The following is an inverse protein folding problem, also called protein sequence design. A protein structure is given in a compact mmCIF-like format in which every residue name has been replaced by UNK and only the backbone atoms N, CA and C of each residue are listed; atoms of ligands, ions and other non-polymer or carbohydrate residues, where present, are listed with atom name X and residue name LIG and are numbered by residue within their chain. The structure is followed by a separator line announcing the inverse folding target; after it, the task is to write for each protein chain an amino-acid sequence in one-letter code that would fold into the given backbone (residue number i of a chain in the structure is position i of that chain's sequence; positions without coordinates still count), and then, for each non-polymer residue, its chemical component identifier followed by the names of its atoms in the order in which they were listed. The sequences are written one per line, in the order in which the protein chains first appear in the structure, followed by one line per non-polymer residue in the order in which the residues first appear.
data_IF_288931546593
#
_entry.id   IF_288931546593
#
_cell.length_a   1.000
_cell.length_b   1.000
_cell.length_c   1.000
_cell.angle_alpha   90.00
_cell.angle_beta   90.00
_cell.angle_gamma   90.00
#
_symmetry.space_group_name_H-M   'P 1'
#
loop_
_entity.id
_entity.type
_entity.pdbx_description
1 polymer ?
#
# COMPACT_ATOMS: atom_id res chain seq x y z
N UNK A 1 15.79 19.68 -0.04
CA UNK A 1 17.45 19.77 0.60
C UNK A 1 17.19 19.98 1.59
N UNK A 2 17.89 19.77 2.97
CA UNK A 2 18.13 19.77 4.09
C UNK A 2 18.31 21.29 4.48
N UNK A 3 17.59 21.83 5.59
CA UNK A 3 18.02 23.17 5.56
C UNK A 3 18.30 23.39 6.99
N UNK A 4 19.32 24.23 7.06
CA UNK A 4 19.86 24.28 8.82
C UNK A 4 18.99 24.45 9.51
N UNK A 5 20.01 23.90 11.26
CA UNK A 5 19.17 23.53 12.01
C UNK A 5 17.55 22.69 12.19
N UNK A 6 17.48 21.83 10.58
CA UNK A 6 16.23 20.87 10.85
C UNK A 6 16.74 19.72 11.43
N UNK A 7 15.23 19.24 12.47
CA UNK A 7 14.98 18.50 13.24
C UNK A 7 14.54 17.08 12.81
N UNK A 8 13.30 17.20 11.60
CA UNK A 8 12.79 15.97 11.08
C UNK A 8 13.25 16.00 9.59
N UNK A 9 12.64 15.06 9.24
CA UNK A 9 12.74 14.38 8.01
C UNK A 9 12.61 15.56 6.79
N UNK A 10 12.79 15.24 5.67
CA UNK A 10 12.90 16.40 4.24
C UNK A 10 11.62 16.62 3.97
N UNK A 11 10.88 17.64 3.19
CA UNK A 11 9.82 17.39 2.78
C UNK A 11 9.57 16.68 2.09
N UNK A 12 8.24 15.77 2.06
CA UNK A 12 7.97 14.31 1.02
C UNK A 12 7.67 14.98 -0.37
N UNK A 13 8.54 14.73 -1.21
CA UNK A 13 8.39 15.21 -3.00
C UNK A 13 7.64 14.45 -3.31
N UNK A 14 6.96 12.69 -3.22
CA UNK A 14 6.76 11.74 -3.85
C UNK A 14 5.87 11.13 -3.47
N UNK A 15 4.66 10.41 -3.85
CA UNK A 15 3.66 9.90 -3.34
C UNK A 15 4.33 9.03 -2.37
N UNK A 16 5.48 7.95 -2.66
CA UNK A 16 5.70 7.20 -1.17
C UNK A 16 6.27 8.09 -0.06
N UNK A 17 7.28 9.31 -0.73
CA UNK A 17 7.98 10.23 0.52
C UNK A 17 6.01 10.50 1.51
N UNK A 18 5.16 10.85 1.01
CA UNK A 18 3.77 11.74 1.18
C UNK A 18 3.63 11.01 2.99
N UNK A 19 3.38 9.29 2.24
CA UNK A 19 2.87 8.24 3.30
C UNK A 19 3.82 7.72 4.23
N UNK A 20 5.60 7.39 3.82
CA UNK A 20 6.44 7.20 5.03
C UNK A 20 6.34 8.58 5.66
N UNK A 21 6.14 9.51 5.28
CA UNK A 21 5.97 10.95 6.32
C UNK A 21 4.78 10.46 6.98
N UNK A 22 3.41 9.77 6.97
CA UNK A 22 2.27 9.91 7.52
C UNK A 22 3.29 8.65 8.73
N UNK A 23 3.60 7.46 8.14
CA UNK A 23 4.46 6.17 9.17
C UNK A 23 5.03 6.71 10.24
N UNK A 24 5.97 7.83 9.43
CA UNK A 24 6.99 8.43 10.92
C UNK A 24 6.35 8.88 11.80
N UNK A 25 5.30 9.75 11.63
CA UNK A 25 4.58 10.71 12.19
C UNK A 25 3.98 9.97 13.09
N UNK A 26 3.31 8.83 12.87
CA UNK A 26 2.06 7.87 13.67
C UNK A 26 3.29 7.61 14.21
N UNK A 27 4.17 7.11 14.21
CA UNK A 27 5.41 6.34 14.56
C UNK A 27 5.96 7.04 16.05
N UNK A 28 6.50 7.92 15.67
CA UNK A 28 6.95 9.49 16.51
C UNK A 28 5.81 9.64 17.56
N UNK A 29 4.61 9.34 17.53
CA UNK A 29 3.59 9.58 18.27
C UNK A 29 3.26 8.54 19.32
N UNK A 30 3.52 7.45 18.86
CA UNK A 30 3.53 6.27 19.53
C UNK A 30 4.72 6.42 20.73
N UNK A 31 5.85 6.24 20.47
CA UNK A 31 7.14 6.67 20.69
C UNK A 31 7.27 7.59 22.04
N UNK A 32 7.24 8.77 21.62
CA UNK A 32 7.01 9.78 22.74
C UNK A 32 5.65 9.49 24.04
N UNK A 33 4.85 8.35 23.28
CA UNK A 33 3.78 8.34 24.85
C UNK A 33 3.99 7.29 25.25
N UNK A 34 4.79 6.00 24.76
CA UNK A 34 5.86 5.42 25.33
C UNK A 34 6.79 5.58 26.55
N UNK A 35 7.66 6.75 25.93
CA UNK A 35 8.74 7.07 26.67
C UNK A 35 8.12 8.13 27.56
N UNK A 36 7.25 8.85 27.38
CA UNK A 36 6.31 10.01 28.72
C UNK A 36 6.22 8.40 30.12
N UNK A 37 5.31 8.22 29.44
CA UNK A 37 4.85 6.75 30.24
C UNK A 37 5.89 6.07 31.17
N UNK A 38 7.02 6.20 30.43
CA UNK A 38 8.32 5.21 31.06
C UNK A 38 9.35 6.13 32.10
N UNK A 39 9.52 7.30 31.80
CA UNK A 39 10.02 8.93 32.33
C UNK A 39 8.81 8.43 33.32
N UNK A 40 7.46 9.42 33.28
CA UNK A 40 6.96 9.38 34.65
C UNK A 40 6.95 8.26 35.53
N UNK A 41 6.78 6.85 35.69
CA UNK A 41 6.71 5.98 36.06
C UNK A 41 8.42 6.05 36.98
N UNK A 42 9.17 6.35 36.14
CA UNK A 42 10.43 6.59 36.83
C UNK A 42 10.76 7.46 37.58
N UNK A 43 10.37 8.75 37.37
CA UNK A 43 9.95 9.91 38.22
C UNK A 43 9.46 9.68 39.87
N UNK A 44 8.33 9.07 39.13
CA UNK A 44 7.38 8.05 40.67
C UNK A 44 7.77 7.71 41.09
N UNK A 45 8.65 6.69 40.92
CA UNK A 45 9.72 5.54 41.70
C UNK A 45 10.72 6.83 42.55
N UNK A 46 11.37 7.65 42.05
CA UNK A 46 12.42 8.22 42.28
C UNK A 46 11.96 9.31 43.46
N UNK A 47 10.64 10.14 42.97
CA UNK A 47 9.75 11.14 44.05
C UNK A 47 9.11 9.96 45.20
N UNK A 48 9.41 8.50 45.31
CA UNK A 48 8.60 8.08 46.80
C UNK A 48 8.74 8.08 47.60
N UNK A 49 8.59 8.31 48.50
CA UNK A 49 9.50 8.48 50.18
C UNK A 49 9.36 6.90 50.66
N UNK A 50 8.13 6.48 50.64
CA UNK A 50 7.32 5.09 50.73
C UNK A 50 8.74 4.07 50.60
N UNK A 51 8.91 3.05 51.51
CA UNK A 51 10.18 2.35 51.06
C UNK A 51 8.92 0.48 51.44
N UNK A 52 9.70 -0.43 50.90
CA UNK A 52 9.05 -1.88 50.83
C UNK A 52 10.49 -2.61 50.95
N UNK A 53 10.73 -3.30 51.50
CA UNK A 53 11.86 -4.75 51.98
C UNK A 53 11.22 -5.94 51.35
N UNK A 54 9.83 -5.95 51.17
CA UNK A 54 9.42 -7.06 50.52
C UNK A 54 9.05 -7.04 48.84
N UNK A 55 9.31 -8.10 48.25
CA UNK A 55 9.32 -8.18 46.26
C UNK A 55 7.67 -8.51 46.87
N UNK A 56 6.69 -8.37 46.11
CA UNK A 56 5.48 -8.64 46.10
C UNK A 56 5.48 -9.12 44.73
N UNK A 57 5.25 -10.58 44.37
CA UNK A 57 5.09 -10.91 42.80
C UNK A 57 3.36 -10.74 42.49
N UNK A 58 3.61 -10.28 41.11
CA UNK A 58 2.00 -10.06 40.81
C UNK A 58 2.26 -10.66 38.89
N UNK A 59 1.39 -11.97 39.05
CA UNK A 59 1.18 -12.49 37.58
C UNK A 59 0.64 -11.82 36.87
N UNK A 60 -0.52 -11.62 37.39
CA UNK A 60 -1.06 -10.35 36.19
C UNK A 60 -0.53 -9.00 35.44
N UNK A 61 0.11 -8.13 36.54
CA UNK A 61 1.18 -7.13 36.31
C UNK A 61 1.76 -7.72 35.45
N UNK A 62 2.34 -9.09 35.32
CA UNK A 62 3.19 -9.21 33.97
C UNK A 62 2.65 -9.94 33.02
N UNK A 63 1.07 -10.21 33.12
CA UNK A 63 0.52 -10.62 31.56
C UNK A 63 0.05 -9.15 31.32
N UNK A 64 -0.29 -8.25 32.15
CA UNK A 64 -0.30 -6.68 31.22
C UNK A 64 0.60 -6.02 31.05
N UNK A 65 1.78 -5.82 31.09
CA UNK A 65 2.77 -5.74 30.52
C UNK A 65 3.74 -6.21 28.92
N UNK A 66 3.09 -7.57 29.39
CA UNK A 66 3.24 -8.43 27.79
C UNK A 66 2.28 -7.84 26.63
N UNK A 67 1.40 -8.32 27.35
CA UNK A 67 0.37 -8.12 25.81
C UNK A 67 -0.05 -6.57 25.79
N UNK A 68 0.07 -5.77 26.59
CA UNK A 68 0.00 -4.26 26.03
C UNK A 68 1.55 -4.12 25.03
N UNK A 69 2.69 -3.94 24.96
CA UNK A 69 4.04 -4.35 23.92
C UNK A 69 2.68 -5.26 22.86
N UNK A 70 2.52 -5.91 23.13
CA UNK A 70 2.17 -7.08 21.76
C UNK A 70 1.30 -6.25 20.79
N UNK A 71 0.44 -5.66 21.80
CA UNK A 71 -1.24 -4.71 20.36
C UNK A 71 -0.30 -3.59 20.25
N UNK A 72 0.39 -2.64 20.92
CA UNK A 72 1.34 -1.67 20.39
C UNK A 72 1.98 -2.23 18.81
N UNK A 73 3.04 -3.46 19.08
CA UNK A 73 3.75 -3.43 17.90
C UNK A 73 2.72 -3.93 17.09
N UNK A 74 1.34 -4.11 17.23
CA UNK A 74 0.40 -4.37 16.29
C UNK A 74 0.15 -3.63 15.32
N UNK A 75 0.00 -2.53 16.34
CA UNK A 75 -0.42 -1.45 15.72
C UNK A 75 0.61 -0.40 14.88
N UNK A 76 2.15 -0.17 15.64
CA UNK A 76 2.74 -0.17 14.46
C UNK A 76 2.99 -1.04 13.06
N UNK A 77 3.50 -2.12 13.68
CA UNK A 77 3.65 -3.20 12.19
C UNK A 77 2.79 -3.12 10.95
N UNK A 78 0.99 -3.24 11.25
CA UNK A 78 0.18 -3.65 10.22
C UNK A 78 0.24 -2.06 8.81
N UNK A 79 0.24 -0.79 9.47
CA UNK A 79 1.10 0.11 8.49
C UNK A 79 2.08 0.34 7.69
N UNK A 80 3.18 -0.28 8.87
CA UNK A 80 4.50 -0.48 7.99
C UNK A 80 4.65 -1.42 6.79
N UNK A 81 3.47 -2.79 7.18
CA UNK A 81 3.90 -3.72 6.41
C UNK A 81 3.11 -3.32 4.56
N UNK A 82 2.10 -2.32 5.18
CA UNK A 82 1.10 -2.26 3.94
C UNK A 82 1.96 -1.07 3.34
N UNK A 83 2.63 -0.35 3.72
CA UNK A 83 3.46 0.95 3.23
C UNK A 83 5.03 0.00 2.52
N UNK A 84 5.54 -0.94 2.95
CA UNK A 84 6.56 -1.87 2.61
C UNK A 84 5.54 -2.47 1.00
N UNK A 85 4.51 -3.28 0.72
CA UNK A 85 3.78 -3.37 -0.42
C UNK A 85 3.50 -2.29 -1.44
N UNK A 86 3.16 -1.09 -0.68
CA UNK A 86 3.21 0.17 -1.98
C UNK A 86 4.49 0.06 -2.66
N UNK A 87 5.41 0.44 -1.74
CA UNK A 87 7.01 0.71 -2.19
C UNK A 87 7.05 -0.62 -3.19
N UNK A 88 6.79 -1.60 -2.84
CA UNK A 88 7.39 -2.87 -4.20
C UNK A 88 6.60 -2.94 -5.14
N UNK A 89 5.20 -2.27 -4.81
CA UNK A 89 4.51 -2.32 -6.35
C UNK A 89 5.17 -1.60 -7.51
N UNK A 90 5.36 -1.65 -8.12
CA UNK A 90 6.10 -0.73 -9.77
C UNK A 90 4.95 -1.29 -10.94
N UNK A 91 3.67 -0.47 -10.63
CA UNK A 91 2.74 -0.78 -11.89
C UNK A 91 2.95 -0.19 -13.29
N UNK A 92 3.33 -0.53 -13.95
CA UNK A 92 3.27 0.24 -15.58
C UNK A 92 3.89 1.66 -15.94
N UNK A 93 5.14 1.52 -15.45
CA UNK A 93 6.04 2.88 -15.82
C UNK A 93 6.19 3.26 -17.38
N UNK A 94 5.73 4.33 -17.47
CA UNK A 94 5.70 5.21 -18.78
C UNK A 94 7.12 5.27 -19.56
N UNK A 95 8.33 5.19 -18.51
CA UNK A 95 9.26 5.21 -18.54
C UNK A 95 10.01 5.37 -17.90
N UNK A 96 11.43 4.61 -18.26
CA UNK A 96 12.53 3.82 -17.55
C UNK A 96 14.07 4.72 -17.49
N UNK A 97 14.74 5.14 -16.59
CA UNK A 97 16.12 5.55 -16.48
C UNK A 97 17.17 4.45 -15.55
N UNK A 98 18.02 4.46 -16.30
CA UNK A 98 19.12 3.46 -15.39
C UNK A 98 20.11 4.32 -14.84
N UNK A 99 20.53 4.60 -13.62
CA UNK A 99 21.11 4.96 -12.85
C UNK A 99 22.39 3.99 -12.68
N UNK A 100 23.52 4.31 -13.25
CA UNK A 100 24.68 3.49 -12.99
C UNK A 100 25.82 4.17 -11.89
N UNK A 101 25.52 3.87 -10.50
CA UNK A 101 27.71 4.23 -9.74
C UNK A 101 28.54 3.98 -10.05
N UNK A 102 29.50 4.80 -10.10
CA UNK A 102 30.82 4.59 -10.09
C UNK A 102 31.57 5.47 -9.36
N UNK A 103 32.88 5.03 -9.36
CA UNK A 103 33.86 6.05 -8.22
C UNK A 103 34.50 7.13 -8.88
N UNK A 104 33.77 8.49 -8.57
CA UNK A 104 33.02 8.58 -7.80
C UNK A 104 32.34 9.65 -8.90
N UNK A 105 31.02 9.11 -9.18
CA UNK A 105 30.14 10.17 -10.23
C UNK A 105 29.03 9.10 -10.28
N UNK A 106 27.62 9.29 -11.12
CA UNK A 106 26.46 8.79 -11.50
C UNK A 106 26.38 8.87 -12.75
N UNK A 107 26.14 7.73 -13.66
CA UNK A 107 25.93 7.94 -14.92
C UNK A 107 24.11 7.89 -15.30
N UNK A 108 23.90 8.54 -16.11
CA UNK A 108 22.02 8.35 -16.12
C UNK A 108 22.28 7.89 -17.62
N UNK A 109 20.88 6.42 -18.01
CA UNK A 109 20.98 6.17 -18.98
C UNK A 109 19.64 6.20 -19.43
N UNK A 110 18.98 6.77 -20.68
CA UNK A 110 17.87 6.79 -21.12
C UNK A 110 17.74 6.12 -22.65
N UNK A 111 16.98 4.70 -22.44
CA UNK A 111 16.79 4.09 -23.44
C UNK A 111 15.27 3.64 -24.29
N UNK A 112 14.41 4.80 -23.72
CA UNK A 112 13.44 4.09 -24.21
C UNK A 112 13.01 4.73 -25.82
N UNK A 113 13.47 5.52 -25.91
CA UNK A 113 12.98 6.75 -27.21
C UNK A 113 13.98 5.90 -28.15
N UNK A 114 13.04 6.17 -29.50
CA UNK A 114 13.98 5.96 -30.96
C UNK A 114 14.63 4.65 -31.09
N UNK A 115 14.67 3.80 -30.24
CA UNK A 115 15.82 2.92 -30.25
C UNK A 115 17.34 3.53 -30.23
N UNK A 116 17.49 4.43 -29.80
CA UNK A 116 18.72 4.47 -29.72
C UNK A 116 18.92 4.72 -27.60
N UNK A 117 20.35 5.22 -27.27
CA UNK A 117 20.55 5.51 -25.55
C UNK A 117 21.19 6.40 -25.87
N UNK A 118 20.69 7.48 -24.70
CA UNK A 118 21.15 8.73 -24.43
C UNK A 118 21.69 8.60 -23.40
N UNK A 119 22.87 8.70 -23.13
CA UNK A 119 23.69 8.59 -21.73
C UNK A 119 24.40 10.01 -21.46
N UNK A 120 24.65 10.30 -20.00
CA UNK A 120 25.62 11.33 -19.68
C UNK A 120 25.72 10.91 -18.18
N UNK A 121 26.82 11.38 -17.72
CA UNK A 121 27.69 11.44 -16.36
C UNK A 121 27.53 13.23 -16.01
N UNK A 122 27.12 12.60 -14.41
CA UNK A 122 26.90 13.58 -13.53
C UNK A 122 27.78 13.86 -12.46
N UNK A 123 28.95 14.44 -12.62
CA UNK A 123 29.71 14.90 -11.65
C UNK A 123 29.82 15.87 -10.47
N UNK A 124 30.39 16.19 -9.30
CA UNK A 124 29.79 17.16 -8.40
C UNK A 124 30.80 18.46 -8.85
N UNK A 125 30.34 19.50 -9.19
CA UNK A 125 30.89 20.95 -9.28
C UNK A 125 31.70 21.23 -8.30
N UNK A 126 33.08 21.57 -8.76
CA UNK A 126 34.06 21.77 -7.78
C UNK A 126 33.26 23.25 -7.14
N UNK A 127 34.03 23.50 -5.90
CA UNK A 127 33.52 24.80 -4.58
C UNK A 127 34.37 25.77 -5.91
N UNK A 128 35.24 25.78 -6.38
CA UNK A 128 35.81 26.64 -7.01
C UNK A 128 35.03 27.20 -8.89
N UNK A 129 34.59 26.29 -9.29
CA UNK A 129 33.70 26.49 -10.41
C UNK A 129 31.65 27.00 -10.04
N UNK A 130 31.63 27.16 -8.98
CA UNK A 130 30.03 27.37 -8.66
C UNK A 130 30.35 28.86 -8.32
N UNK A 131 29.76 29.41 -9.18
CA UNK A 131 28.94 30.74 -9.03
C UNK A 131 27.77 30.48 -8.33
N UNK A 132 26.74 30.35 -8.39
CA UNK A 132 25.41 30.01 -7.50
C UNK A 132 24.83 28.41 -6.89
N UNK A 133 24.79 28.04 -5.75
CA UNK A 133 23.88 26.43 -5.51
C UNK A 133 25.07 26.25 -4.43
N UNK A 134 24.74 24.85 -4.23
CA UNK A 134 24.64 24.36 -2.76
C UNK A 134 26.11 23.72 -2.80
N UNK A 135 27.19 23.43 -1.87
CA UNK A 135 28.43 23.03 -1.59
C UNK A 135 28.34 21.61 -1.64
N UNK A 136 28.82 20.48 -2.18
CA UNK A 136 28.74 19.34 -2.34
C UNK A 136 27.68 18.56 -2.61
N UNK A 137 26.17 19.63 -3.69
CA UNK A 137 25.49 18.80 -3.52
C UNK A 137 24.99 18.97 -5.25
N UNK A 138 25.50 20.27 -5.69
CA UNK A 138 25.49 20.47 -7.19
C UNK A 138 25.72 19.59 -8.17
N UNK A 139 25.57 19.49 -9.19
CA UNK A 139 25.93 18.35 -10.07
C UNK A 139 26.57 19.63 -11.32
N UNK A 140 26.84 18.93 -12.44
CA UNK A 140 27.26 19.30 -14.01
C UNK A 140 25.79 19.41 -14.52
N UNK A 141 25.55 18.00 -14.45
CA UNK A 141 24.48 17.48 -15.24
C UNK A 141 23.12 16.40 -14.19
N UNK A 142 22.11 16.67 -14.53
CA UNK A 142 21.36 16.77 -13.47
C UNK A 142 19.94 15.60 -14.15
N UNK A 143 19.88 14.57 -13.12
CA UNK A 143 18.79 13.44 -13.82
C UNK A 143 17.83 14.26 -14.39
N UNK A 144 16.73 13.79 -15.17
CA UNK A 144 15.95 14.94 -15.88
C UNK A 144 14.52 14.05 -15.32
N UNK A 145 14.11 14.34 -14.49
CA UNK A 145 12.68 13.63 -14.64
C UNK A 145 10.86 14.31 -14.71
N UNK A 146 9.81 13.30 -15.79
CA UNK A 146 9.00 14.16 -15.49
C UNK A 146 7.87 14.19 -13.76
N UNK A 147 7.22 15.46 -13.68
CA UNK A 147 6.32 15.92 -12.53
C UNK A 147 5.13 14.80 -13.10
N UNK A 148 4.86 14.26 -11.61
CA UNK A 148 3.72 13.38 -11.85
C UNK A 148 3.18 12.42 -13.01
N UNK A 149 4.42 12.17 -13.45
CA UNK A 149 4.20 10.45 -14.10
C UNK A 149 4.88 9.58 -13.50
N UNK A 150 4.67 8.45 -13.59
CA UNK A 150 5.70 7.51 -13.02
C UNK A 150 6.70 6.67 -13.87
N UNK A 151 7.55 6.78 -13.12
CA UNK A 151 8.89 6.51 -13.95
C UNK A 151 9.69 5.23 -13.60
N UNK A 152 10.62 4.84 -14.25
CA UNK A 152 10.71 3.36 -13.53
C UNK A 152 12.42 3.88 -13.17
N UNK A 153 12.96 3.81 -11.91
CA UNK A 153 14.15 3.77 -12.01
C UNK A 153 15.19 2.62 -11.86
N UNK A 154 16.15 2.32 -12.83
CA UNK A 154 17.03 0.68 -12.97
C UNK A 154 18.66 1.59 -12.32
N UNK A 155 18.60 1.14 -10.84
CA UNK A 155 19.62 1.36 -10.15
C UNK A 155 20.78 0.04 -10.05
N UNK A 156 21.92 0.45 -10.64
CA UNK A 156 22.82 -0.31 -10.20
C UNK A 156 24.16 -0.06 -10.37
N UNK A 157 25.54 -0.68 -10.18
CA UNK A 157 27.23 0.36 -10.23
C UNK A 157 27.60 -0.91 -11.51
N UNK A 158 28.76 -0.26 -11.88
CA UNK A 158 30.24 -0.59 -12.44
C UNK A 158 31.05 -1.15 -12.16
N UNK A 159 31.42 -0.72 -10.61
CA UNK A 159 32.59 -0.95 -10.01
C UNK A 159 32.58 -1.07 -8.40
N UNK A 160 31.89 -1.53 -7.69
CA UNK A 160 31.82 -1.59 -6.49
C UNK A 160 30.51 -1.09 -5.68
N UNK A 161 29.95 -1.27 -4.63
CA UNK A 161 28.17 -0.86 -3.85
C UNK A 161 28.39 0.55 -4.07
N UNK A 162 27.31 1.02 -4.70
CA UNK A 162 26.93 2.88 -3.87
C UNK A 162 25.37 2.93 -3.39
N UNK A 163 24.70 3.45 -3.19
CA UNK A 163 23.58 3.70 -2.95
C UNK A 163 22.56 4.89 -3.34
N UNK A 164 22.23 5.01 -4.19
CA UNK A 164 21.16 5.72 -4.70
C UNK A 164 19.83 6.32 -4.18
N UNK A 165 20.06 7.56 -3.16
CA UNK A 165 19.09 7.96 -2.58
C UNK A 165 19.24 9.30 -2.46
N UNK A 166 17.49 9.38 -2.40
CA UNK A 166 16.96 10.90 -2.52
C UNK A 166 15.58 10.84 -1.18
N UNK A 167 16.17 11.73 -0.14
CA UNK A 167 15.21 11.53 1.18
C UNK A 167 14.18 12.36 1.11
N UNK A 168 14.19 13.48 0.01
CA UNK A 168 12.95 13.88 0.26
C UNK A 168 11.75 13.15 -0.50
N UNK A 169 12.43 12.41 -1.52
CA UNK A 169 11.20 11.72 -2.16
C UNK A 169 11.18 9.75 -1.52
N UNK A 170 12.11 9.96 -0.22
CA UNK A 170 12.00 8.64 0.38
C UNK A 170 12.55 7.43 -0.19
N UNK A 171 13.04 7.59 -1.04
CA UNK A 171 14.40 6.69 -2.25
C UNK A 171 15.51 6.35 -1.46
N UNK A 172 15.77 5.21 -1.46
CA UNK A 172 16.75 4.90 -0.89
C UNK A 172 17.12 3.55 -1.75
N UNK A 173 18.04 2.97 -3.01
CA UNK A 173 17.94 1.87 -3.34
C UNK A 173 19.70 1.43 -3.79
N UNK A 174 20.39 -0.06 -3.48
CA UNK A 174 21.70 0.37 -3.67
C UNK A 174 21.98 -0.44 -5.34
N UNK A 175 22.97 0.53 -5.68
CA UNK A 175 23.86 -0.08 -7.03
C UNK A 175 24.95 -1.50 -6.15
N UNK A 176 24.93 -2.29 -7.13
CA UNK A 176 25.42 -3.33 -6.78
C UNK A 176 25.72 -4.01 -8.42
N UNK A 177 27.04 -3.92 -8.26
CA UNK A 177 27.84 -5.03 -9.29
C UNK A 177 27.13 -5.77 -9.78
N UNK A 178 26.36 -6.37 -11.11
CA UNK A 178 25.78 -7.78 -11.59
C UNK A 178 24.48 -7.72 -11.03
N UNK A 179 24.15 -6.74 -10.24
CA UNK A 179 22.35 -6.32 -9.86
C UNK A 179 21.87 -5.45 -10.60
N UNK A 180 20.62 -5.76 -10.91
CA UNK A 180 19.33 -4.57 -11.39
C UNK A 180 18.28 -4.42 -10.03
N UNK A 181 18.88 -3.42 -9.61
CA UNK A 181 17.60 -2.82 -8.24
C UNK A 181 16.42 -2.07 -9.38
N UNK A 182 15.23 -2.29 -8.83
CA UNK A 182 14.15 -1.01 -9.26
C UNK A 182 13.43 -0.27 -8.48
N UNK A 183 13.27 0.66 -8.58
CA UNK A 183 12.30 1.40 -7.61
C UNK A 183 11.46 2.31 -8.80
N UNK A 184 10.27 3.00 -8.05
CA UNK A 184 9.28 3.28 -8.58
C UNK A 184 9.32 5.01 -8.41
N UNK A 185 9.90 5.89 -9.55
CA UNK A 185 10.16 7.53 -9.42
C UNK A 185 8.56 8.08 -9.58
N UNK A 186 7.84 9.10 -8.86
CA UNK A 186 6.89 9.65 -9.16
C UNK A 186 6.64 10.81 -8.06
N UNK A 187 7.44 12.03 -8.53
CA UNK A 187 7.81 13.47 -8.04
C UNK A 187 6.15 14.23 -8.36
N UNK A 188 5.07 14.89 -7.03
CA UNK A 188 4.57 15.40 -6.81
C UNK A 188 4.22 16.82 -7.60
N UNK A 189 5.78 17.80 -7.65
CA UNK A 189 6.24 18.75 -8.11
C UNK A 189 7.00 19.22 -8.83
N UNK A 190 7.22 20.52 -9.44
CA UNK A 190 8.74 20.54 -10.46
C UNK A 190 9.17 21.24 -9.45
N UNK A 191 10.67 20.85 -9.44
CA UNK A 191 11.59 21.56 -8.98
C UNK A 191 13.13 20.57 -8.94
N UNK A 192 13.79 20.88 -7.68
CA UNK A 192 15.43 20.16 -8.08
C UNK A 192 15.62 19.52 -6.19
N UNK A 193 15.89 18.11 -6.24
CA UNK A 193 15.70 17.31 -4.93
C UNK A 193 17.02 16.32 -5.27
N UNK A 194 17.76 16.83 -4.27
CA UNK A 194 19.05 16.75 -3.94
C UNK A 194 19.06 15.21 -3.18
N UNK A 195 20.01 14.48 -3.14
CA UNK A 195 20.56 13.40 -2.89
C UNK A 195 22.45 13.19 -2.27
N UNK A 196 22.58 12.06 -1.74
CA UNK A 196 23.79 12.13 -2.00
C UNK A 196 23.92 10.19 -2.01
N UNK A 197 25.23 9.81 -2.18
CA UNK A 197 25.54 8.56 -2.26
C UNK A 197 25.26 7.61 -0.75
N UNK A 198 24.54 6.85 -0.35
CA UNK A 198 24.44 6.41 0.60
C UNK A 198 24.62 5.00 1.03
N UNK A 199 26.10 4.57 0.17
CA UNK A 199 26.75 3.21 0.75
C UNK A 199 28.32 3.90 0.63
N UNK A 200 28.92 3.14 1.50
CA UNK A 200 30.40 3.64 1.69
C UNK A 200 31.41 2.82 0.43
N UNK A 201 31.79 3.66 -0.55
CA UNK A 201 32.16 3.66 -1.95
C UNK A 201 33.63 4.29 -2.58
N UNK A 202 34.35 4.33 -1.14
CA UNK A 202 35.95 4.68 -1.31
C UNK A 202 36.58 6.40 -0.95
N UNK A 203 37.42 6.72 -1.35
CA UNK A 203 37.89 8.09 -0.68
C UNK A 203 36.83 9.53 -0.75
N UNK A 204 36.08 8.82 -1.70
CA UNK A 204 35.10 10.21 -2.38
C UNK A 204 33.98 9.94 -2.36
N UNK A 205 33.41 8.68 -1.42
CA UNK A 205 32.14 8.74 -1.03
C UNK A 205 31.15 9.61 -0.71
N UNK A 206 31.62 10.80 0.23
CA UNK A 206 30.89 11.89 0.35
C UNK A 206 30.89 12.89 -1.02
N UNK A 207 31.38 12.65 -1.97
CA UNK A 207 31.32 13.99 -2.94
C UNK A 207 31.02 13.54 -4.41
N UNK A 208 29.72 12.64 -3.72
CA UNK A 208 29.28 11.94 -5.44
C UNK A 208 27.79 12.14 -4.77
N UNK A 209 27.25 13.57 -5.36
CA UNK A 209 26.14 14.00 -4.51
C UNK A 209 24.91 13.30 -5.80
N UNK A 210 23.59 13.23 -5.86
CA UNK A 210 22.63 12.90 -6.88
C UNK A 210 21.64 14.62 -7.01
N UNK A 211 21.41 14.69 -7.87
CA UNK A 211 20.47 15.99 -8.58
C UNK A 211 19.32 15.41 -9.21
N UNK A 212 18.28 15.73 -8.96
CA UNK A 212 16.91 14.88 -9.85
C UNK A 212 16.15 16.68 -9.83
N UNK A 213 16.02 16.79 -11.32
CA UNK A 213 15.59 17.90 -11.60
C UNK A 213 13.91 17.38 -12.27
N UNK A 214 12.85 17.74 -11.17
CA UNK A 214 11.57 17.15 -11.57
C UNK A 214 10.76 18.24 -12.29
N UNK A 215 10.76 18.48 -13.95
CA UNK A 215 10.36 19.26 -14.62
C UNK A 215 8.75 18.72 -15.40
N UNK A 216 7.82 19.66 -15.98
CA UNK A 216 6.88 19.71 -16.28
C UNK A 216 6.70 18.40 -17.43
N UNK A 217 5.53 17.82 -17.72
CA UNK A 217 5.78 16.46 -18.65
C UNK A 217 6.23 16.65 -20.54
N UNK A 218 5.77 18.38 -20.73
CA UNK A 218 6.33 18.97 -21.69
C UNK A 218 7.36 19.18 -22.15
N UNK A 219 8.08 19.74 -21.05
CA UNK A 219 9.40 19.98 -21.09
C UNK A 219 10.49 18.37 -20.81
N UNK A 220 9.97 17.73 -20.25
CA UNK A 220 10.81 16.61 -20.52
C UNK A 220 10.79 16.11 -21.44
N UNK A 221 9.32 15.80 -22.14
CA UNK A 221 9.38 15.22 -23.67
C UNK A 221 9.72 15.96 -24.81
N UNK A 222 10.29 17.10 -24.32
CA UNK A 222 10.67 17.64 -25.71
C UNK A 222 12.40 17.75 -25.53
N UNK A 223 12.86 17.81 -24.17
CA UNK A 223 14.06 17.70 -23.72
C UNK A 223 14.81 16.37 -24.39
N UNK A 224 14.12 14.98 -23.88
CA UNK A 224 14.46 13.39 -24.46
C UNK A 224 14.31 13.70 -25.85
N UNK A 225 13.26 13.55 -26.37
CA UNK A 225 13.29 13.85 -27.68
C UNK A 225 14.41 14.40 -28.74
N UNK A 226 14.42 15.66 -28.00
CA UNK A 226 15.95 16.45 -28.57
C UNK A 226 17.21 15.76 -28.37
N UNK A 227 17.62 15.07 -27.58
CA UNK A 227 18.52 14.80 -26.82
C UNK A 227 19.01 13.12 -28.18
N UNK A 228 17.96 12.29 -28.12
CA UNK A 228 17.62 11.59 -28.82
C UNK A 228 18.03 11.62 -30.26
N UNK A 229 17.70 13.01 -30.60
CA UNK A 229 17.51 13.40 -32.18
C UNK A 229 19.16 13.67 -32.23
N UNK A 230 20.08 14.31 -30.72
CA UNK A 230 20.88 14.80 -31.50
C UNK A 230 22.14 13.50 -31.32
N UNK A 231 21.80 12.47 -30.75
CA UNK A 231 22.37 11.29 -30.96
C UNK A 231 22.18 10.55 -32.38
N UNK A 232 21.13 10.45 -32.78
CA UNK A 232 21.03 9.68 -34.04
C UNK A 232 21.46 10.76 -35.19
N UNK A 233 21.58 11.95 -35.17
CA UNK A 233 21.98 13.12 -36.14
C UNK A 233 23.75 12.17 -36.10
N UNK A 234 24.05 12.15 -35.13
CA UNK A 234 25.59 11.88 -34.81
C UNK A 234 25.90 10.79 -35.35
N UNK A 235 25.27 9.66 -35.62
CA UNK A 235 25.28 8.14 -36.15
C UNK A 235 25.25 8.06 -37.51
N UNK A 236 24.37 9.23 -37.79
CA UNK A 236 24.64 8.85 -39.43
C UNK A 236 23.82 7.89 -40.06
N UNK A 237 22.48 7.73 -39.91
CA UNK A 237 21.56 6.69 -40.08
C UNK A 237 20.61 7.17 -40.96
N UNK A 238 20.52 6.42 -42.14
CA UNK A 238 19.21 6.82 -42.89
C UNK A 238 17.95 5.62 -42.21
N UNK A 239 16.68 6.93 -42.22
CA UNK A 239 15.68 6.01 -41.77
C UNK A 239 15.12 4.48 -42.40
N UNK A 240 15.59 3.32 -42.31
CA UNK A 240 14.82 2.38 -42.95
C UNK A 240 13.56 2.43 -43.07
N UNK A 241 13.16 2.71 -44.11
CA UNK A 241 11.16 2.94 -44.76
C UNK A 241 10.76 1.60 -44.31
N UNK A 242 10.10 1.75 -43.82
CA UNK A 242 8.75 0.57 -43.60
C UNK A 242 8.51 0.06 -44.51
N UNK A 243 8.23 -0.69 -45.07
CA UNK A 243 7.91 -1.67 -46.17
C UNK A 243 6.32 -1.41 -46.03
N UNK A 244 5.63 -1.26 -47.19
CA UNK A 244 4.07 -1.55 -46.98
C UNK A 244 3.73 -2.89 -47.00
N UNK A 245 3.92 -3.87 -47.15
CA UNK A 245 3.73 -5.04 -47.08
C UNK A 245 3.70 -5.48 -45.97
N UNK A 246 5.03 -5.06 -44.97
CA UNK A 246 5.06 -5.39 -42.91
C UNK A 246 3.39 -4.62 -42.45
N UNK A 247 3.61 -3.06 -43.08
CA UNK A 247 2.45 -2.74 -41.99
C UNK A 247 1.30 -3.13 -42.71
N UNK A 248 0.92 -4.18 -43.88
CA UNK A 248 -0.13 -4.36 -43.74
C UNK A 248 -0.57 -5.96 -43.20
N UNK A 249 0.66 -7.23 -43.30
CA UNK A 249 0.61 -8.00 -42.24
C UNK A 249 0.48 -7.85 -41.06
N UNK A 250 1.30 -6.94 -40.24
CA UNK A 250 0.83 -6.60 -39.07
C UNK A 250 -0.75 -5.74 -38.87
N UNK A 251 -1.39 -4.89 -39.61
CA UNK A 251 -2.70 -4.52 -39.51
C UNK A 251 -3.34 -5.36 -39.47
N UNK A 252 -3.80 -6.32 -40.37
CA UNK A 252 -4.42 -7.90 -40.78
C UNK A 252 -3.94 -8.90 -39.21
N UNK A 253 -2.95 -9.16 -38.45
CA UNK A 253 -2.28 -9.70 -37.46
C UNK A 253 -3.69 -8.77 -36.23
N UNK A 254 -3.07 -7.73 -36.29
CA UNK A 254 -3.91 -6.87 -35.18
C UNK A 254 -5.31 -6.99 -34.79
N UNK A 255 -5.84 -6.88 -36.51
CA UNK A 255 -7.27 -6.83 -36.35
C UNK A 255 -7.93 -8.15 -35.96
N UNK A 256 -6.94 -9.70 -36.19
CA UNK A 256 -7.31 -10.19 -36.67
C UNK A 256 -7.14 -10.81 -35.10
N UNK A 257 -6.12 -10.77 -33.84
CA UNK A 257 -5.94 -10.40 -32.78
C UNK A 257 -7.30 -9.88 -31.95
N UNK A 258 -7.02 -8.64 -32.09
CA UNK A 258 -8.27 -7.92 -31.71
C UNK A 258 -9.79 -8.06 -31.71
N UNK A 259 -10.55 -8.60 -33.15
CA UNK A 259 -11.46 -9.56 -33.13
C UNK A 259 -11.65 -10.97 -32.21
N UNK A 260 -10.61 -11.62 -31.85
CA UNK A 260 -10.59 -12.65 -31.34
C UNK A 260 -10.83 -11.85 -29.49
N UNK A 261 -9.30 -11.55 -29.27
CA UNK A 261 -9.86 -10.63 -27.73
C UNK A 261 -11.36 -10.10 -27.62
N UNK A 262 -11.70 -9.23 -28.31
CA UNK A 262 -13.18 -8.92 -27.81
C UNK A 262 -14.12 -10.14 -27.61
N UNK A 263 -14.37 -11.02 -29.21
CA UNK A 263 -15.16 -12.41 -28.70
C UNK A 263 -14.79 -13.36 -27.52
N UNK A 264 -13.45 -13.38 -26.94
CA UNK A 264 -13.42 -13.76 -26.18
C UNK A 264 -13.65 -12.84 -24.78
N UNK A 265 -13.99 -12.08 -24.57
CA UNK A 265 -14.26 -11.17 -23.62
C UNK A 265 -15.62 -10.98 -23.54
N UNK A 266 -16.39 -10.68 -24.80
CA UNK A 266 -17.62 -11.14 -24.78
C UNK A 266 -18.35 -12.00 -24.56
N UNK A 267 -17.28 -13.01 -24.86
CA UNK A 267 -17.85 -14.38 -24.25
C UNK A 267 -17.48 -14.83 -22.68
N UNK A 268 -17.02 -14.37 -22.24
CA UNK A 268 -16.38 -14.21 -20.69
C UNK A 268 -17.67 -13.35 -20.07
N UNK A 269 -18.05 -12.05 -20.34
CA UNK A 269 -18.90 -11.33 -19.67
C UNK A 269 -20.27 -11.96 -20.20
N UNK A 270 -20.39 -13.06 -20.68
CA UNK A 270 -22.20 -13.30 -21.23
C UNK A 270 -21.84 -14.81 -20.47
N UNK A 271 -20.61 -15.42 -20.04
CA UNK A 271 -20.53 -16.83 -19.07
C UNK A 271 -20.67 -15.92 -18.00
N UNK A 272 -19.82 -15.14 -17.26
CA UNK A 272 -19.93 -14.83 -16.03
C UNK A 272 -21.59 -13.80 -15.73
N UNK A 273 -22.15 -13.32 -16.62
CA UNK A 273 -23.51 -12.79 -16.59
C UNK A 273 -24.58 -13.72 -16.28
N UNK A 274 -24.76 -15.19 -17.10
CA UNK A 274 -25.19 -16.21 -16.78
C UNK A 274 -25.12 -17.03 -15.81
N UNK A 275 -23.79 -16.94 -15.68
CA UNK A 275 -23.30 -17.50 -13.99
C UNK A 275 -23.93 -17.03 -13.04
N UNK A 276 -23.76 -15.50 -12.48
CA UNK A 276 -23.66 -15.03 -11.77
C UNK A 276 -25.27 -14.34 -11.03
N UNK A 277 -25.87 -13.99 -12.73
CA UNK A 277 -27.57 -13.81 -12.47
C UNK A 277 -28.40 -14.86 -12.29
N UNK A 278 -28.13 -15.99 -12.92
CA UNK A 278 -28.98 -17.37 -12.83
C UNK A 278 -28.58 -18.31 -12.17
N UNK A 279 -27.57 -19.01 -12.06
CA UNK A 279 -27.14 -20.33 -11.70
C UNK A 279 -26.58 -19.99 -10.59
N UNK A 280 -25.74 -19.23 -9.85
CA UNK A 280 -25.62 -18.87 -7.78
C UNK A 280 -27.04 -18.34 -7.45
N UNK A 281 -27.47 -17.26 -8.09
CA UNK A 281 -29.32 -17.59 -7.15
C UNK A 281 -30.02 -18.67 -7.16
N UNK A 282 -30.33 -19.45 -8.44
CA UNK A 282 -31.18 -20.62 -8.74
C UNK A 282 -30.36 -21.78 -7.36
N UNK A 283 -29.36 -21.57 -7.39
CA UNK A 283 -28.26 -22.87 -6.61
C UNK A 283 -28.76 -22.26 -5.32
N UNK A 284 -28.46 -21.20 -4.69
CA UNK A 284 -28.54 -20.35 -3.64
C UNK A 284 -30.41 -20.95 -3.00
N UNK A 285 -30.95 -20.42 -3.67
CA UNK A 285 -32.50 -20.78 -3.61
C UNK A 285 -32.50 -22.02 -3.38
N UNK A 286 -32.21 -22.76 -4.09
CA UNK A 286 -32.91 -24.24 -4.07
C UNK A 286 -32.12 -25.40 -2.89
N UNK A 287 -30.69 -24.44 -2.54
CA UNK A 287 -29.85 -25.48 -1.45
C UNK A 287 -30.68 -24.87 -0.65
N UNK A 288 -30.91 -23.52 0.04
CA UNK A 288 -31.11 -23.10 1.13
C UNK A 288 -32.58 -23.54 1.56
N UNK A 289 -33.70 -23.68 0.52
CA UNK A 289 -35.25 -24.11 0.79
C UNK A 289 -35.45 -25.27 1.16
N UNK A 290 -34.65 -26.00 0.79
CA UNK A 290 -34.29 -27.48 1.04
C UNK A 290 -34.01 -28.00 2.52
N UNK A 291 -32.90 -27.20 2.21
CA UNK A 291 -32.53 -27.64 3.79
C UNK A 291 -32.69 -27.04 5.12
N UNK A 292 -33.96 -25.71 5.02
CA UNK A 292 -35.16 -25.09 5.72
C UNK A 292 -35.98 -26.48 5.80
N UNK A 293 -36.68 -26.79 4.73
CA UNK A 293 -37.75 -28.01 4.52
C UNK A 293 -37.56 -29.04 5.44
N UNK A 294 -36.67 -29.68 5.65
CA UNK A 294 -35.94 -30.59 6.06
C UNK A 294 -35.63 -30.20 7.49
N UNK A 295 -35.06 -29.11 8.10
CA UNK A 295 -34.88 -28.94 9.37
C UNK A 295 -36.30 -28.56 9.91
N UNK A 296 -37.56 -28.19 9.42
CA UNK A 296 -38.64 -28.15 9.71
C UNK A 296 -39.31 -29.67 9.79
N UNK A 297 -39.41 -30.27 9.06
CA UNK A 297 -39.63 -31.57 8.74
C UNK A 297 -39.10 -32.39 9.86
N UNK A 298 -38.12 -32.62 10.67
CA UNK A 298 -36.83 -33.15 11.24
C UNK A 298 -37.36 -32.91 12.77
N UNK A 299 -37.84 -31.16 12.70
CA UNK A 299 -38.20 -30.50 13.89
C UNK A 299 -39.56 -31.01 14.56
N UNK A 300 -40.35 -30.98 13.47
CA UNK A 300 -41.78 -31.66 13.50
C UNK A 300 -41.58 -33.46 13.92
N UNK A 301 -40.97 -33.81 13.48
CA UNK A 301 -41.24 -35.33 13.60
C UNK A 301 -40.43 -35.28 15.48
N UNK A 302 -40.01 -34.51 15.86
CA UNK A 302 -38.95 -34.81 17.15
C UNK A 302 -40.37 -34.30 18.34
N UNK A 303 -41.32 -33.31 17.65
CA UNK A 303 -42.14 -33.02 18.86
C UNK A 303 -43.32 -34.11 18.31
N UNK A 304 -44.06 -34.36 17.37
CA UNK A 304 -44.39 -36.11 17.48
C UNK A 304 -43.40 -36.72 17.98
N UNK A 305 -42.69 -37.30 18.33
CA UNK A 305 -42.03 -38.65 18.95
C UNK A 305 -41.94 -38.14 20.63
N UNK A 306 -41.66 -36.86 20.95
CA UNK A 306 -42.22 -36.55 21.97
C UNK A 306 -43.30 -36.07 22.38
N UNK A 307 -44.42 -36.12 22.10
CA UNK A 307 -46.07 -36.40 22.32
C UNK A 307 -46.44 -37.87 22.47
N UNK A 308 -45.84 -38.88 21.29
CA UNK A 308 -46.14 -39.72 21.83
C UNK A 308 -45.28 -40.98 23.07
N UNK A 309 -44.14 -40.18 22.71
CA UNK A 309 -43.69 -40.35 24.61
C UNK A 309 -43.94 -40.24 25.58
N UNK A 310 -44.64 -39.07 25.69
CA UNK A 310 -45.56 -38.26 26.61
C UNK A 310 -46.96 -39.12 27.19
N UNK A 311 -47.60 -39.51 25.53
CA UNK A 311 -48.56 -40.66 25.75
C UNK A 311 -48.62 -42.35 26.42
N UNK A 312 -47.27 -42.10 26.59
CA UNK A 312 -46.80 -43.91 27.25
C UNK A 312 -46.45 -43.36 28.66
N UNK A 313 -45.63 -42.60 28.62
CA UNK A 313 -45.10 -42.37 30.35
C UNK A 313 -45.14 -40.72 30.86
N UNK A 314 -46.54 -40.34 30.89
CA UNK A 314 -46.41 -38.65 31.15
C UNK A 314 -45.34 -38.28 32.51
N UNK A 315 -44.88 -38.51 33.85
CA UNK A 315 -44.57 -38.57 34.47
C UNK A 315 -42.94 -38.83 34.43
N UNK A 316 -42.70 -39.63 33.46
CA UNK A 316 -41.03 -39.69 33.14
C UNK A 316 -40.89 -38.27 32.17
N UNK A 317 -41.35 -38.15 31.29
CA UNK A 317 -41.44 -37.08 30.35
C UNK A 317 -41.34 -35.77 30.81
N UNK A 318 -41.99 -35.61 31.94
CA UNK A 318 -42.56 -34.16 32.91
C UNK A 318 -41.19 -34.15 33.82
N UNK A 319 -40.61 -34.97 34.42
CA UNK A 319 -39.34 -35.07 35.53
C UNK A 319 -38.19 -34.44 35.20
N UNK A 320 -37.96 -34.84 33.44
CA UNK A 320 -36.55 -34.87 32.72
C UNK A 320 -36.38 -33.38 32.44
N UNK A 321 -37.99 -32.75 32.22
CA UNK A 321 -38.01 -31.64 31.62
C UNK A 321 -38.09 -30.60 33.30
N UNK A 322 -38.56 -31.20 33.94
CA UNK A 322 -38.87 -29.86 35.01
C UNK A 322 -37.12 -29.99 36.09
N UNK A 323 -36.68 -30.75 36.00
CA UNK A 323 -35.20 -30.62 36.82
C UNK A 323 -34.26 -30.02 36.11
N UNK A 324 -34.45 -29.84 34.77
CA UNK A 324 -33.59 -29.06 34.16
C UNK A 324 -33.83 -27.51 33.98
N UNK A 325 -35.22 -27.17 34.15
CA UNK A 325 -35.92 -26.05 34.14
C UNK A 325 -35.49 -25.13 35.81
N UNK A 326 -36.10 -25.84 36.83
CA UNK A 326 -35.97 -25.45 38.09
C UNK A 326 -34.78 -25.08 38.60
N UNK A 327 -34.14 -24.98 38.29
CA UNK A 327 -32.40 -24.26 38.78
C UNK A 327 -32.62 -22.95 38.50
N UNK A 328 -32.85 -22.67 37.29
CA UNK A 328 -32.51 -20.89 36.59
C UNK A 328 -33.60 -20.61 36.65
N UNK A 329 -35.17 -21.16 36.67
CA UNK A 329 -36.47 -20.78 36.68
C UNK A 329 -36.92 -20.01 37.76
N UNK A 330 -36.41 -20.10 39.24
CA UNK A 330 -37.25 -19.42 39.89
C UNK A 330 -36.79 -18.15 40.37
N UNK A 331 -35.90 -17.42 40.04
CA UNK A 331 -36.02 -16.33 39.94
C UNK A 331 -36.53 -15.38 38.17
N UNK A 332 -36.64 -16.22 37.37
CA UNK A 332 -37.23 -15.99 36.09
C UNK A 332 -38.99 -15.80 36.50
N UNK A 333 -39.34 -17.30 36.65
CA UNK A 333 -40.47 -17.31 37.05
C UNK A 333 -41.23 -16.35 37.77
N UNK A 334 -40.86 -15.83 39.00
CA UNK A 334 -41.87 -14.54 39.03
C UNK A 334 -42.34 -13.64 38.40
N UNK A 335 -41.10 -13.07 37.33
CA UNK A 335 -41.76 -12.26 36.02
C UNK A 335 -41.88 -12.93 35.15
N UNK A 336 -42.03 -13.88 35.06
CA UNK A 336 -42.90 -14.57 33.35
C UNK A 336 -43.89 -14.80 34.00
N UNK A 337 -44.33 -15.34 35.30
CA UNK A 337 -45.69 -15.87 36.05
C UNK A 337 -46.61 -14.22 36.21
N UNK A 338 -45.95 -13.28 35.94
CA UNK A 338 -46.94 -12.26 36.70
C UNK A 338 -47.19 -11.21 35.28
N UNK A 339 -46.20 -11.51 34.33
CA UNK A 339 -46.21 -10.75 32.91
C UNK A 339 -45.36 -11.37 32.01
N UNK A 340 -45.90 -12.66 31.56
CA UNK A 340 -45.10 -13.23 30.18
C UNK A 340 -44.74 -12.71 29.37
N UNK A 341 -45.59 -11.59 28.62
CA UNK A 341 -44.62 -11.37 27.19
C UNK A 341 -44.07 -10.33 27.38
N UNK A 342 -44.08 -9.73 28.62
CA UNK A 342 -42.84 -8.84 29.03
C UNK A 342 -41.77 -9.59 29.44
N UNK A 343 -41.45 -11.08 30.15
CA UNK A 343 -40.46 -11.47 30.28
C UNK A 343 -39.41 -11.99 28.93
N UNK A 344 -40.34 -12.53 27.85
CA UNK A 344 -40.44 -12.90 26.75
C UNK A 344 -39.46 -11.86 26.28
N UNK A 345 -39.96 -10.73 25.94
CA UNK A 345 -39.43 -9.27 25.25
C UNK A 345 -38.56 -8.74 25.89
N UNK A 346 -38.36 -9.13 27.32
CA UNK A 346 -37.14 -8.69 28.10
C UNK A 346 -35.41 -9.83 27.48
N UNK A 347 -35.85 -10.71 27.82
CA UNK A 347 -34.75 -11.93 27.50
C UNK A 347 -34.40 -11.51 26.00
N UNK A 348 -35.89 -11.88 24.98
CA UNK A 348 -34.96 -11.16 23.41
C UNK A 348 -33.75 -10.29 23.33
N UNK A 349 -34.71 -9.19 23.94
CA UNK A 349 -33.85 -7.69 24.22
C UNK A 349 -32.46 -7.50 24.44
N UNK A 350 -32.31 -8.82 25.07
CA UNK A 350 -31.83 -8.87 26.32
C UNK A 350 -30.16 -9.23 24.87
N UNK A 351 -31.23 -10.58 24.53
CA UNK A 351 -29.54 -11.71 23.81
C UNK A 351 -29.04 -10.74 22.31
N UNK A 352 -30.36 -10.34 21.50
CA UNK A 352 -30.07 -8.97 20.81
C UNK A 352 -29.73 -8.17 21.13
N UNK A 353 -29.53 -7.46 21.95
CA UNK A 353 -28.56 -6.32 23.03
C UNK A 353 -27.19 -7.01 22.63
N UNK A 354 -26.78 -8.26 23.50
CA UNK A 354 -25.26 -9.04 23.66
C UNK A 354 -24.83 -9.07 22.10
N UNK A 355 -25.71 -9.91 21.26
CA UNK A 355 -25.24 -10.17 20.07
C UNK A 355 -25.01 -9.24 19.15
N UNK A 356 -25.49 -8.11 19.22
CA UNK A 356 -25.51 -6.67 18.30
C UNK A 356 -24.13 -6.35 18.81
N UNK A 357 -24.24 -6.41 20.73
CA UNK A 357 -23.08 -5.42 20.85
C UNK A 357 -21.80 -6.39 20.75
N UNK A 358 -21.81 -8.08 20.14
CA UNK A 358 -20.48 -8.27 19.83
C UNK A 358 -19.90 -8.32 18.52
N UNK A 359 -21.03 -8.31 17.79
CA UNK A 359 -21.00 -7.94 16.23
C UNK A 359 -20.45 -6.42 16.19
N UNK A 360 -21.37 -5.44 16.88
CA UNK A 360 -20.47 -4.12 17.09
C UNK A 360 -19.07 -3.73 17.18
N UNK A 361 -18.78 -4.43 18.44
CA UNK A 361 -17.63 -4.85 18.57
C UNK A 361 -16.32 -5.34 17.82
N UNK A 362 -17.01 -6.28 17.36
CA UNK A 362 -16.23 -6.93 15.53
C UNK A 362 -16.18 -6.03 15.20
N UNK A 363 -17.69 -5.37 14.16
CA UNK A 363 -17.08 -4.65 13.48
C UNK A 363 -16.12 -3.25 14.27
N UNK A 364 -16.23 -2.72 15.13
CA UNK A 364 -15.39 -1.85 15.38
C UNK A 364 -14.15 -2.13 15.35
N UNK A 365 -14.07 -3.13 15.65
CA UNK A 365 -12.20 -3.23 16.16
C UNK A 365 -11.70 -3.53 14.36
N UNK A 366 -12.86 -4.36 13.74
CA UNK A 366 -12.37 -4.56 11.57
C UNK A 366 -12.36 -3.29 11.61
N UNK A 367 -13.13 -2.11 11.93
CA UNK A 367 -13.10 -0.97 11.43
C UNK A 367 -12.08 0.16 11.53
N UNK A 368 -11.51 -0.04 12.97
CA UNK A 368 -10.14 0.61 13.68
C UNK A 368 -9.24 0.07 13.05
N UNK A 369 -8.95 -1.47 12.17
CA UNK A 369 -7.95 -2.05 12.08
C UNK A 369 -7.87 -1.90 10.30
N UNK A 370 -8.80 -1.43 9.65
CA UNK A 370 -9.17 -1.21 8.10
C UNK A 370 -8.94 0.32 7.67
N UNK A 371 -9.32 1.31 9.17
CA UNK A 371 -9.03 2.37 9.42
C UNK A 371 -7.31 2.91 9.39
N UNK A 372 -6.56 1.65 9.91
CA UNK A 372 -5.31 1.80 10.51
C UNK A 372 -4.26 1.23 9.15
N UNK A 373 -5.14 0.51 8.52
CA UNK A 373 -5.31 -0.10 7.14
C UNK A 373 -5.55 1.07 6.39
N UNK A 374 -5.95 2.25 6.24
CA UNK A 374 -5.97 3.33 5.46
C UNK A 374 -4.74 4.09 4.99
N UNK A 375 -4.83 4.90 3.60
CA UNK A 375 -3.30 5.67 3.45
C UNK A 375 -3.71 6.57 4.84
N UNK A 376 -2.15 7.22 4.84
CA UNK A 376 -1.56 8.51 6.01
C UNK A 376 -2.36 10.00 5.10
N UNK A 377 -2.49 9.65 3.96
CA UNK A 377 -2.91 10.55 3.06
C UNK A 377 -4.43 10.35 2.94
N UNK A 378 -5.87 11.32 2.57
CA UNK A 378 -6.46 11.33 2.46
C UNK A 378 -7.74 10.99 0.84
N UNK A 379 -8.23 10.59 0.80
CA UNK A 379 -9.41 9.92 -0.70
C UNK A 379 -8.82 11.18 -1.94
N UNK A 380 -9.19 12.14 -1.30
CA UNK A 380 -9.23 13.58 -2.20
C UNK A 380 -7.72 13.69 -3.05
N UNK A 381 -7.11 13.54 -2.28
CA UNK A 381 -5.11 13.56 -2.60
C UNK A 381 -4.93 12.76 -3.35
N UNK A 382 -5.08 11.71 -2.95
CA UNK A 382 -5.16 10.01 -4.07
C UNK A 382 -5.90 10.19 -5.28
N UNK A 383 -6.97 10.37 -5.28
CA UNK A 383 -7.75 10.91 -6.57
C UNK A 383 -7.18 11.80 -7.39
N UNK A 384 -7.03 13.11 -7.11
CA UNK A 384 -6.14 13.97 -7.28
C UNK A 384 -4.71 13.69 -8.07
N UNK A 385 -3.75 12.83 -7.50
CA UNK A 385 -2.67 12.24 -7.66
C UNK A 385 -2.14 11.52 -9.43
N UNK A 386 -3.79 10.51 -8.67
CA UNK A 386 -4.45 9.36 -10.03
C UNK A 386 -4.58 10.10 -10.82
N UNK A 387 -5.29 11.40 -10.86
CA UNK A 387 -6.01 11.81 -12.03
C UNK A 387 -4.98 12.58 -12.78
N UNK A 388 -4.08 13.18 -12.24
CA UNK A 388 -3.23 13.97 -12.74
C UNK A 388 -1.81 13.18 -13.30
N UNK A 389 -1.65 11.77 -12.68
CA UNK A 389 -0.71 11.22 -13.20
C UNK A 389 -1.54 10.42 -14.56
N UNK A 390 -2.51 10.19 -14.65
CA UNK A 390 -3.21 9.33 -15.63
C UNK A 390 -3.17 10.62 -17.05
N UNK A 391 -3.94 12.57 -16.85
CA UNK A 391 -3.50 13.05 -18.00
C UNK A 391 -1.75 13.14 -18.29
N UNK A 392 -0.85 12.97 -17.46
CA UNK A 392 0.07 13.34 -17.98
C UNK A 392 0.80 12.13 -18.95
N UNK A 393 0.39 11.05 -18.10
CA UNK A 393 0.57 9.77 -19.02
C UNK A 393 0.07 9.75 -20.46
N UNK A 394 -1.28 10.47 -20.75
CA UNK A 394 -1.88 10.79 -22.16
C UNK A 394 -1.37 11.90 -22.72
N UNK A 395 -0.78 12.77 -22.37
CA UNK A 395 0.25 13.97 -23.05
C UNK A 395 1.12 13.44 -23.56
N UNK A 396 2.26 13.11 -22.39
CA UNK A 396 3.13 12.54 -22.29
C UNK A 396 3.31 11.27 -23.83
N UNK A 397 2.68 10.20 -23.93
CA UNK A 397 2.18 9.26 -25.39
C UNK A 397 1.67 10.16 -26.54
N UNK A 398 0.84 11.11 -26.12
CA UNK A 398 0.22 12.16 -27.24
C UNK A 398 1.51 13.22 -27.78
N UNK A 399 2.68 13.36 -27.09
CA UNK A 399 3.39 14.43 -27.76
C UNK A 399 4.73 13.45 -28.39
N UNK A 400 4.99 12.11 -28.00
CA UNK A 400 6.19 11.17 -28.25
C UNK A 400 5.33 10.84 -29.76
N UNK A 401 3.61 10.40 -30.14
CA UNK A 401 3.18 9.89 -31.05
C UNK A 401 3.47 10.48 -32.31
N UNK A 402 3.02 11.89 -32.03
CA UNK A 402 2.77 13.29 -32.88
C UNK A 402 4.55 13.60 -33.65
N UNK A 403 5.26 13.46 -32.55
CA UNK A 403 7.04 13.48 -32.96
C UNK A 403 7.76 12.26 -33.48
N UNK A 404 6.86 11.10 -33.64
CA UNK A 404 7.10 10.01 -34.32
C UNK A 404 6.90 10.39 -35.75
N UNK A 405 5.53 10.97 -35.76
CA UNK A 405 4.71 10.94 -37.32
C UNK A 405 5.58 11.77 -38.19
N UNK A 406 6.37 12.88 -37.42
CA UNK A 406 6.74 14.28 -38.28
C UNK A 406 8.56 14.02 -38.49
N UNK A 407 8.76 12.65 -38.26
CA UNK A 407 10.24 12.49 -38.55
C UNK A 407 10.20 10.51 -39.41
#
# INVERSE_FOLDING_TARGET
MSIWSQLGLQEGTSVLGVEVHGLYDYSMFIIVLVFSFVVYFLLKILCQKLTSRVYLDSQWLEVLWTVMPFWLLLALGLPSIKLLYLMDEVSLPEASIKVVGHQWYWSYEYSDVRGSSYSYDSYMVPDSAMEEGYRLLEVDNRCVVPTLLTIRGLITSDDVIHSWAIPSSAIKADGVPGRINQVRLCFLRSGVFYGQCSELCGVNHSFMPICVESVSVEVYSSWIVDSHNDVLKGVGGRPESWTWWGLLVAAVKGVGKGLYWFGWMYGMFLYYLFYYSFYVPGKFIVVSSLGFVQWVIWSSVAVVDWLVWFSDSPMEAVWYAVCAFAGHAWGVVVLFVTSPVVAVGRVIKGLCGVVVSFVCFSYYVVEAVLSSLSSFTGDSFQEFVVDNVRWNTKKFLWILSNRYKGG
#
